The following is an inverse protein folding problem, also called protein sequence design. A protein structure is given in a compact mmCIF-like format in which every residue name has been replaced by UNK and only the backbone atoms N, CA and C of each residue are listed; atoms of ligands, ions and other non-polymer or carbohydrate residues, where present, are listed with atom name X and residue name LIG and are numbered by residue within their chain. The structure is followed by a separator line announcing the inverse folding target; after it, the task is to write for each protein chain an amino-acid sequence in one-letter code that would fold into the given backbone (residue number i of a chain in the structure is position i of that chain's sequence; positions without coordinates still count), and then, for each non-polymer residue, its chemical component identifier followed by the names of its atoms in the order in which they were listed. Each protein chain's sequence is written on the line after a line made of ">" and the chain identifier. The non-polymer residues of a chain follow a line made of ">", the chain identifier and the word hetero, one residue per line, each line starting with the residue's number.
data_IF_009851045432
#
_entry.id   IF_009851045432
#
_cell.length_a   1.000
_cell.length_b   1.000
_cell.length_c   1.000
_cell.angle_alpha   90.00
_cell.angle_beta   90.00
_cell.angle_gamma   90.00
#
_symmetry.space_group_name_H-M   'P 1'
#
loop_
_entity.id
_entity.type
_entity.pdbx_description
1 polymer ?
#
# COMPACT_ATOMS: atom_id res chain seq x y z
N UNK A 1 -3.46 -22.50 -4.82
CA UNK A 1 -3.45 -21.93 -5.99
C UNK A 1 -1.70 -21.94 -6.57
N UNK A 2 -1.81 -22.23 -7.80
CA UNK A 2 -0.03 -21.91 -8.24
C UNK A 2 0.50 -20.62 -7.74
N UNK A 3 1.71 -20.53 -7.30
CA UNK A 3 2.07 -19.45 -7.12
C UNK A 3 2.33 -18.98 -8.33
N UNK A 4 1.93 -17.67 -9.31
CA UNK A 4 2.06 -17.03 -10.80
C UNK A 4 3.70 -16.35 -10.49
N UNK A 5 4.79 -17.05 -11.29
CA UNK A 5 5.78 -16.00 -11.13
C UNK A 5 5.62 -14.68 -11.68
N UNK A 6 4.71 -14.37 -12.52
CA UNK A 6 4.09 -12.83 -12.58
C UNK A 6 3.85 -12.17 -10.99
N UNK A 7 3.11 -12.79 -10.29
CA UNK A 7 2.54 -12.10 -9.12
C UNK A 7 3.57 -12.35 -7.70
N UNK A 8 4.66 -13.18 -7.75
CA UNK A 8 5.78 -13.07 -7.06
C UNK A 8 6.99 -11.81 -7.42
N UNK A 9 7.01 -12.17 -9.09
CA UNK A 9 7.68 -10.49 -9.23
C UNK A 9 7.00 -9.47 -9.49
N UNK A 10 6.00 -9.17 -8.95
CA UNK A 10 5.67 -7.65 -9.24
C UNK A 10 5.57 -7.36 -7.30
N UNK A 11 5.54 -8.00 -6.95
CA UNK A 11 5.26 -8.17 -5.41
C UNK A 11 6.77 -8.22 -5.11
N UNK A 12 7.88 -8.32 -5.38
CA UNK A 12 9.17 -8.17 -5.48
C UNK A 12 9.50 -6.92 -5.96
N UNK A 13 9.19 -6.64 -6.99
CA UNK A 13 9.63 -5.38 -7.49
C UNK A 13 9.37 -4.21 -6.31
N UNK A 14 7.79 -4.55 -5.96
CA UNK A 14 7.22 -3.34 -4.96
C UNK A 14 7.74 -3.19 -4.04
N UNK A 15 8.66 -4.33 -3.20
CA UNK A 15 9.49 -4.35 -1.69
C UNK A 15 10.47 -3.57 -2.18
N UNK A 16 11.35 -4.15 -3.16
CA UNK A 16 12.64 -3.47 -3.51
C UNK A 16 12.40 -2.03 -4.08
N UNK A 17 11.55 -2.02 -4.06
CA UNK A 17 11.25 -0.15 -4.74
C UNK A 17 11.35 0.68 -3.26
N UNK A 18 10.79 0.17 -2.02
CA UNK A 18 10.57 0.54 -0.51
C UNK A 18 11.67 1.62 -0.78
N UNK A 19 11.48 2.91 -0.44
CA UNK A 19 12.56 3.87 -0.10
C UNK A 19 13.16 3.78 1.46
N UNK A 20 12.59 2.99 2.00
CA UNK A 20 13.32 2.53 3.47
C UNK A 20 13.38 1.09 3.41
N UNK A 21 14.43 0.85 4.26
CA UNK A 21 15.11 -0.72 4.88
C UNK A 21 14.02 -1.39 5.81
N UNK A 22 13.25 -0.38 6.34
CA UNK A 22 12.31 -0.76 7.70
C UNK A 22 11.65 0.66 7.80
N UNK A 23 10.22 -0.17 8.31
CA UNK A 23 8.87 0.87 8.67
C UNK A 23 8.54 0.46 10.09
N UNK A 24 8.34 1.81 11.03
CA UNK A 24 7.56 1.20 12.01
C UNK A 24 5.89 1.12 12.19
N UNK A 25 5.04 1.55 11.00
CA UNK A 25 3.87 1.16 11.27
C UNK A 25 3.20 1.54 9.63
N UNK A 26 3.23 0.22 8.88
CA UNK A 26 2.37 0.18 7.78
C UNK A 26 1.11 0.20 8.03
N UNK A 27 0.25 0.61 6.60
CA UNK A 27 -1.59 -0.10 6.53
C UNK A 27 -1.44 -0.44 5.72
N UNK A 28 -1.67 -1.47 5.11
CA UNK A 28 -2.09 -2.20 3.81
C UNK A 28 -4.02 -2.86 3.69
N UNK A 29 -4.18 -1.84 3.03
CA UNK A 29 -5.96 -1.42 2.83
C UNK A 29 -6.11 -3.06 1.68
N UNK A 30 -7.24 -3.80 1.30
CA UNK A 30 -6.75 -4.94 0.53
C UNK A 30 -5.86 -5.77 0.49
N UNK A 31 -5.54 -6.35 2.06
CA UNK A 31 -4.31 -7.56 1.98
C UNK A 31 -4.75 -8.84 1.24
N UNK A 32 -5.85 -8.93 0.82
CA UNK A 32 -6.40 -9.88 0.16
C UNK A 32 -6.19 -11.34 1.14
N UNK A 33 -5.53 -12.60 0.50
CA UNK A 33 -4.55 -13.81 1.29
C UNK A 33 -3.52 -13.34 1.93
N UNK A 34 -3.01 -12.10 1.97
CA UNK A 34 -1.86 -11.64 3.17
C UNK A 34 -0.61 -12.17 2.36
N UNK A 35 -0.45 -12.28 1.29
CA UNK A 35 1.00 -12.48 0.56
C UNK A 35 2.10 -10.93 0.61
N UNK A 36 1.32 -9.90 0.51
CA UNK A 36 1.77 -8.98 0.45
C UNK A 36 2.32 -8.68 1.95
N UNK A 37 1.03 -8.82 3.38
CA UNK A 37 1.48 -8.97 4.20
C UNK A 37 2.21 -9.64 4.47
N UNK A 38 2.62 -10.47 4.85
CA UNK A 38 3.90 -11.60 4.99
C UNK A 38 4.94 -10.99 4.84
N UNK A 39 5.56 -10.35 3.48
CA UNK A 39 6.27 -9.91 3.45
C UNK A 39 7.00 -8.68 4.27
N UNK A 40 5.44 -7.90 4.41
CA UNK A 40 5.63 -6.08 5.06
C UNK A 40 5.87 -6.80 6.67
N UNK A 41 5.34 -7.68 7.12
CA UNK A 41 5.68 -8.24 8.65
C UNK A 41 7.51 -8.55 8.78
N UNK A 42 7.71 -8.99 7.90
CA UNK A 42 9.61 -8.75 8.06
C UNK A 42 10.11 -7.37 7.74
N UNK A 43 9.71 -6.66 7.36
CA UNK A 43 10.06 -5.14 6.87
C UNK A 43 9.54 -3.77 7.94
N UNK A 44 8.24 -4.16 8.62
CA UNK A 44 7.37 -3.47 9.60
C UNK A 44 8.00 -3.69 11.14
N UNK A 45 7.68 -2.87 12.06
CA UNK A 45 7.84 -3.47 13.28
C UNK A 45 6.54 -3.55 13.51
N UNK A 46 5.30 -2.95 12.91
CA UNK A 46 3.98 -2.88 13.24
C UNK A 46 3.02 -2.90 11.79
N UNK A 47 2.50 -4.18 11.53
CA UNK A 47 1.31 -4.04 10.02
C UNK A 47 0.43 -3.78 10.60
N UNK A 48 -0.71 -3.02 10.36
CA UNK A 48 -2.00 -2.94 9.86
C UNK A 48 -2.74 -3.59 8.66
N UNK A 49 -2.86 -4.85 8.53
CA UNK A 49 -3.48 -5.08 7.35
C UNK A 49 -5.07 -5.49 7.15
N UNK A 50 -5.58 -4.86 6.32
CA UNK A 50 -7.02 -4.67 6.14
C UNK A 50 -7.82 -5.40 4.94
N UNK A 51 -8.90 -6.15 4.80
CA UNK A 51 -10.16 -6.54 3.54
C UNK A 51 -11.18 -6.36 4.21
N UNK A 52 -11.83 -6.08 2.98
CA UNK A 52 -13.33 -6.19 2.73
C UNK A 52 -13.93 -7.26 3.15
N UNK A 53 -13.15 -8.28 3.05
CA UNK A 53 -13.79 -9.80 2.83
C UNK A 53 -13.31 -10.27 3.90
N UNK A 54 -14.27 -11.08 5.15
CA UNK A 54 -13.82 -12.03 6.46
C UNK A 54 -13.34 -13.18 5.87
N UNK A 55 -13.81 -13.58 4.51
CA UNK A 55 -13.03 -15.10 4.14
C UNK A 55 -11.22 -14.84 3.50
N UNK A 56 -10.78 -13.58 3.19
CA UNK A 56 -9.56 -13.00 2.66
C UNK A 56 -9.29 -13.34 3.65
N UNK A 57 -9.48 -12.63 5.28
CA UNK A 57 -8.84 -12.02 6.17
C UNK A 57 -8.17 -13.80 6.93
N UNK A 58 -9.15 -14.28 6.62
CA UNK A 58 -8.69 -15.75 7.51
C UNK A 58 -8.04 -16.88 6.46
N UNK A 59 -7.67 -16.46 5.32
CA UNK A 59 -6.52 -16.79 4.38
C UNK A 59 -5.28 -16.05 4.54
N UNK A 60 -5.21 -14.74 4.81
CA UNK A 60 -4.69 -13.86 5.42
C UNK A 60 -3.63 -14.50 6.68
N UNK A 61 -4.53 -15.00 7.80
CA UNK A 61 -4.56 -15.36 9.28
C UNK A 61 -3.90 -16.29 8.92
N UNK A 62 -3.99 -17.59 8.61
CA UNK A 62 -3.55 -18.75 8.05
C UNK A 62 -2.49 -18.46 7.49
N UNK A 63 -2.19 -17.86 6.55
CA UNK A 63 -0.56 -17.38 5.82
C UNK A 63 0.15 -16.92 6.51
N UNK A 64 0.03 -15.97 7.77
CA UNK A 64 0.72 -15.71 8.81
C UNK A 64 1.21 -16.36 9.60
N UNK A 65 -0.08 -17.56 9.80
CA UNK A 65 0.62 -18.75 11.18
C UNK A 65 1.80 -19.83 10.33
N UNK A 66 1.41 -19.56 8.94
CA UNK A 66 2.19 -20.52 8.80
C UNK A 66 3.80 -19.83 7.96
N UNK A 67 3.51 -18.88 7.78
CA UNK A 67 4.57 -18.14 7.74
C UNK A 67 5.72 -17.75 8.86
N UNK A 68 5.23 -17.94 10.12
CA UNK A 68 5.81 -17.50 11.48
C UNK A 68 6.03 -16.29 11.63
N UNK A 69 5.47 -15.99 10.76
CA UNK A 69 5.58 -14.16 11.09
C UNK A 69 4.18 -12.91 11.32
N UNK A 70 3.33 -13.54 12.03
CA UNK A 70 1.72 -12.95 12.22
C UNK A 70 1.99 -12.03 13.74
N UNK A 71 3.40 -12.25 14.40
CA UNK A 71 3.46 -11.60 15.57
C UNK A 71 3.34 -10.10 16.19
N UNK A 72 3.37 -9.25 14.27
CA UNK A 72 3.44 -8.48 14.50
C UNK A 72 2.11 -6.97 13.30
N UNK A 73 1.02 -8.31 13.02
CA UNK A 73 0.07 -8.13 12.14
C UNK A 73 -0.95 -7.96 12.88
N UNK A 74 -1.58 -6.69 12.41
CA UNK A 74 -3.51 -6.62 12.87
C UNK A 74 -4.10 -6.48 11.99
N UNK A 75 -4.84 -8.17 12.16
CA UNK A 75 -5.76 -7.98 10.98
C UNK A 75 -7.20 -7.15 11.21
N UNK A 76 -7.62 -6.67 10.56
CA UNK A 76 -9.23 -5.58 10.44
C UNK A 76 -9.91 -5.97 9.47
N UNK A 77 -11.72 -5.57 9.52
CA UNK A 77 -12.08 -5.96 7.93
C UNK A 77 -12.45 -4.32 8.29
N UNK A 78 -11.95 -3.77 6.74
CA UNK A 78 -12.49 -2.63 6.59
C UNK A 78 -12.97 -2.46 5.50
N UNK A 79 -13.77 -1.26 5.06
CA UNK A 79 -14.90 -0.79 3.78
C UNK A 79 -13.60 0.48 3.53
N UNK A 80 -13.34 0.89 2.52
CA UNK A 80 -12.66 2.23 1.96
C UNK A 80 -13.62 2.74 0.70
N UNK A 81 -13.41 3.84 1.67
CA UNK A 81 -12.77 4.92 2.62
C UNK A 81 -13.53 5.19 3.79
N UNK A 82 -14.76 4.55 4.19
CA UNK A 82 -15.81 4.50 5.20
C UNK A 82 -14.85 4.03 6.71
N UNK A 83 -13.93 2.86 6.87
CA UNK A 83 -13.44 2.24 7.61
C UNK A 83 -11.86 3.07 7.73
N UNK A 84 -11.94 3.52 6.69
CA UNK A 84 -10.06 4.14 7.41
C UNK A 84 -9.36 4.55 8.56
N UNK A 85 -8.46 4.17 9.24
CA UNK A 85 -8.01 4.61 10.50
C UNK A 85 -7.91 5.78 10.92
N UNK A 86 -9.08 6.62 11.88
CA UNK A 86 -8.55 7.67 12.37
C UNK A 86 -7.73 7.57 13.11
N UNK A 87 -6.42 8.64 13.09
CA UNK A 87 -5.47 8.66 13.67
C UNK A 87 -5.80 10.24 14.71
N UNK A 88 -6.10 9.80 15.96
CA UNK A 88 -6.27 10.73 17.07
C UNK A 88 -5.00 11.84 17.17
N UNK A 89 -5.34 13.18 17.93
CA UNK A 89 -3.96 13.55 18.23
C UNK A 89 -3.24 13.06 19.11
N UNK A 90 -2.01 13.09 18.46
CA UNK A 90 -0.87 12.39 19.73
C UNK A 90 -0.32 11.11 19.00
N UNK A 91 -1.35 10.72 18.39
CA UNK A 91 -1.44 8.76 17.51
C UNK A 91 -0.45 8.61 16.41
N UNK A 92 0.12 7.35 16.66
CA UNK A 92 1.07 6.95 15.79
C UNK A 92 0.84 7.16 14.01
N UNK A 93 1.31 7.93 12.94
CA UNK A 93 0.81 7.93 11.65
C UNK A 93 1.64 6.75 11.61
N UNK A 94 0.98 6.30 9.98
CA UNK A 94 1.54 5.67 9.13
C UNK A 94 3.23 5.58 8.40
N UNK A 95 3.54 5.03 8.82
CA UNK A 95 5.31 6.29 7.88
C UNK A 95 5.25 5.01 6.40
N UNK A 96 4.29 3.98 6.45
CA UNK A 96 4.04 3.37 5.44
C UNK A 96 2.76 2.67 4.69
N UNK A 97 2.09 3.57 3.79
CA UNK A 97 0.85 2.69 3.56
C UNK A 97 1.22 2.03 1.85
N UNK A 98 0.03 1.20 1.48
CA UNK A 98 0.30 0.10 0.67
C UNK A 98 -0.63 0.22 -0.02
N UNK A 99 -1.09 1.13 -1.04
CA UNK A 99 -2.51 0.50 -2.11
C UNK A 99 -2.08 -0.55 -3.25
N UNK A 100 -1.88 -1.46 -2.92
CA UNK A 100 -1.68 -2.63 -3.92
C UNK A 100 -3.55 -3.57 -4.46
N UNK A 101 -3.98 -3.49 -5.67
CA UNK A 101 -4.89 -4.28 -6.45
C UNK A 101 -5.99 -3.64 -5.88
N UNK A 102 -6.38 -2.52 -5.19
CA UNK A 102 -7.70 -1.85 -4.37
C UNK A 102 -8.01 -1.33 -5.02
N UNK A 103 -7.38 0.95 -5.22
CA UNK A 103 -7.90 1.81 -6.02
C UNK A 103 -8.99 1.99 -6.83
N UNK A 104 -8.71 0.39 -8.13
CA UNK A 104 -10.29 0.20 -9.26
C UNK A 104 -11.12 0.16 -8.61
N UNK A 105 -11.47 -0.37 -8.16
CA UNK A 105 -12.97 -0.82 -6.93
C UNK A 105 -13.27 0.53 -7.02
N UNK A 106 -13.03 1.71 -6.55
CA UNK A 106 -13.39 3.00 -5.84
C UNK A 106 -14.09 3.76 -6.86
N UNK A 107 -15.44 4.79 -6.45
CA UNK A 107 -16.38 5.70 -7.13
C UNK A 107 -14.84 6.55 -7.03
N UNK A 108 -15.06 7.65 -8.10
CA UNK A 108 -13.97 9.05 -8.47
C UNK A 108 -14.13 9.44 -6.99
N UNK A 109 -15.24 9.40 -6.20
CA UNK A 109 -15.43 10.77 -4.81
C UNK A 109 -14.84 9.79 -3.74
N UNK A 110 -15.34 8.09 -3.75
CA UNK A 110 -14.28 7.29 -2.81
C UNK A 110 -12.78 7.64 -3.13
N UNK A 111 -12.25 7.54 -4.24
CA UNK A 111 -10.68 7.51 -4.67
C UNK A 111 -10.38 9.44 -3.63
N UNK A 112 -11.40 10.03 -4.57
CA UNK A 112 -10.58 11.21 -3.99
C UNK A 112 -10.48 11.49 -2.45
N UNK A 113 -11.06 10.92 -1.43
CA UNK A 113 -11.33 10.28 0.17
C UNK A 113 -10.33 9.80 0.44
N UNK A 114 -9.99 8.44 -0.08
CA UNK A 114 -8.53 7.68 -0.02
C UNK A 114 -7.37 8.41 -0.55
N UNK A 115 -7.09 9.33 -0.87
CA UNK A 115 -6.13 10.10 -1.12
C UNK A 115 -5.74 11.11 -0.16
N UNK A 116 -7.20 11.66 0.48
CA UNK A 116 -7.22 12.73 1.48
C UNK A 116 -6.57 11.93 2.55
N UNK A 117 -6.83 10.69 2.85
CA UNK A 117 -6.97 10.27 4.49
C UNK A 117 -5.67 9.76 4.58
N UNK A 118 -4.95 9.19 2.98
CA UNK A 118 -3.71 8.74 3.01
C UNK A 118 -2.49 9.77 3.22
N UNK A 119 -2.42 11.23 2.87
CA UNK A 119 -2.32 12.23 3.77
C UNK A 119 -2.21 12.49 5.09
N UNK A 120 -3.50 12.47 5.24
CA UNK A 120 -3.85 12.76 6.53
C UNK A 120 -3.08 12.09 7.55
N UNK A 121 -2.94 10.33 7.31
CA UNK A 121 -2.35 9.63 8.04
C UNK A 121 -0.90 9.37 7.83
N UNK A 122 -0.77 10.12 6.94
CA UNK A 122 0.70 9.62 6.36
C UNK A 122 1.88 10.26 7.85
N UNK A 123 3.11 9.78 8.32
CA UNK A 123 3.57 10.10 9.04
C UNK A 123 4.84 11.01 8.48
N UNK A 124 5.54 12.26 8.76
CA UNK A 124 6.82 12.79 7.94
C UNK A 124 7.84 12.01 7.88
N UNK A 125 7.88 12.31 6.19
CA UNK A 125 8.94 11.23 6.01
C UNK A 125 8.14 9.75 5.01
N UNK A 126 7.10 9.72 5.32
CA UNK A 126 6.31 8.21 5.29
C UNK A 126 6.31 7.82 3.66
N UNK A 127 6.10 7.11 3.10
CA UNK A 127 5.49 6.96 1.52
C UNK A 127 4.18 6.30 1.65
N UNK A 128 3.74 6.47 0.28
CA UNK A 128 2.13 5.41 -0.58
C UNK A 128 2.98 5.25 -1.51
N UNK A 129 2.57 3.66 -1.10
CA UNK A 129 3.20 2.86 -2.60
C UNK A 129 1.42 2.83 -3.10
N UNK A 130 1.70 2.60 -4.36
CA UNK A 130 0.65 2.55 -5.47
C UNK A 130 1.10 1.06 -6.42
N UNK A 131 0.39 -0.09 -6.29
CA UNK A 131 0.29 -1.12 -7.59
C UNK A 131 -0.65 -1.87 -7.59
N UNK A 132 -0.56 -1.68 -9.49
CA UNK A 132 -2.00 -1.47 -10.01
C UNK A 132 -2.22 -2.17 -11.55
N UNK A 133 -2.64 -3.35 -11.44
CA UNK A 133 -2.80 -3.91 -13.07
C UNK A 133 -3.33 -2.86 -13.76
N UNK A 134 -3.07 -3.30 -14.90
CA UNK A 134 -3.39 -2.22 -15.94
C UNK A 134 -4.19 -3.05 -16.98
N UNK A 135 -4.40 -4.05 -16.84
CA UNK A 135 -5.04 -4.61 -18.61
C UNK A 135 -6.79 -4.32 -17.71
N UNK A 136 -7.84 -4.10 -18.54
CA UNK A 136 -9.18 -4.16 -18.19
C UNK A 136 -10.00 -5.07 -17.86
N UNK A 137 -11.06 -5.16 -16.90
CA UNK A 137 -11.42 -6.04 -16.53
C UNK A 137 -13.04 -5.58 -16.13
N UNK A 138 -13.69 -6.64 -15.52
CA UNK A 138 -14.75 -6.02 -15.61
C UNK A 138 -15.32 -5.27 -14.46
N UNK A 139 -14.84 -5.52 -13.47
CA UNK A 139 -15.35 -4.97 -11.83
C UNK A 139 -14.76 -3.69 -11.76
N UNK A 140 -13.61 -3.35 -13.07
CA UNK A 140 -12.63 -1.80 -12.87
C UNK A 140 -14.02 -0.49 -13.08
N UNK A 141 -13.73 0.28 -11.89
CA UNK A 141 -14.51 1.58 -12.14
C UNK A 141 -13.25 2.37 -12.50
N UNK A 142 -12.27 2.88 -11.69
CA UNK A 142 -10.98 4.12 -12.36
C UNK A 142 -10.27 3.15 -12.53
N UNK A 143 -9.40 3.80 -13.84
CA UNK A 143 -8.16 3.18 -14.47
C UNK A 143 -7.48 3.41 -13.65
N UNK A 144 -6.03 2.70 -13.72
CA UNK A 144 -5.00 2.69 -12.96
C UNK A 144 -4.13 3.96 -13.25
N UNK A 145 -4.03 4.84 -14.57
CA UNK A 145 -3.64 6.14 -14.78
C UNK A 145 -4.04 7.23 -14.19
N UNK A 146 -5.02 6.87 -13.82
CA UNK A 146 -5.97 7.65 -12.81
C UNK A 146 -6.24 7.64 -11.68
N UNK A 147 -5.91 6.25 -11.12
CA UNK A 147 -5.47 6.34 -9.60
C UNK A 147 -3.87 7.12 -9.16
N UNK A 148 -3.29 6.94 -10.33
CA UNK A 148 -1.71 7.33 -10.12
C UNK A 148 -1.71 8.97 -10.32
N UNK A 149 -2.98 9.39 -11.51
CA UNK A 149 -3.09 10.78 -11.42
C UNK A 149 -3.45 11.79 -10.21
N UNK A 150 -4.24 10.63 -9.34
CA UNK A 150 -5.08 11.84 -8.19
C UNK A 150 -3.69 11.64 -7.23
N UNK A 151 -2.31 10.74 -7.08
CA UNK A 151 -2.01 10.65 -5.75
C UNK A 151 -1.01 11.48 -6.92
N UNK A 152 -0.36 11.88 -8.00
CA UNK A 152 0.53 12.89 -8.51
C UNK A 152 -0.10 14.38 -8.37
N UNK A 153 -1.40 14.48 -8.31
CA UNK A 153 -1.86 15.70 -8.61
C UNK A 153 -2.13 15.86 -6.77
N UNK A 154 -1.87 15.60 -5.70
CA UNK A 154 -2.21 15.76 -4.27
C UNK A 154 -1.11 16.82 -3.83
N UNK A 155 -1.70 17.38 -3.46
CA UNK A 155 -0.67 18.72 -2.41
C UNK A 155 0.13 18.07 -1.85
N UNK A 156 1.69 18.25 -1.48
CA UNK A 156 2.21 18.25 -0.60
C UNK A 156 3.18 16.31 -0.87
N UNK A 157 2.21 15.75 -1.71
CA UNK A 157 3.03 14.67 -1.90
C UNK A 157 4.33 14.76 -3.28
N UNK A 158 5.36 14.08 -3.14
CA UNK A 158 6.45 14.15 -4.03
C UNK A 158 7.08 12.41 -4.54
N UNK A 159 6.87 12.96 -5.81
CA UNK A 159 7.11 11.29 -6.68
C UNK A 159 8.29 10.88 -6.48
N UNK A 160 8.29 10.07 -5.62
CA UNK A 160 9.60 9.20 -5.43
C UNK A 160 10.81 8.20 -6.76
N UNK A 161 9.29 7.68 -7.16
CA UNK A 161 9.21 6.13 -7.80
C UNK A 161 8.39 6.53 -8.97
N UNK A 162 8.47 5.94 -10.06
CA UNK A 162 7.79 5.39 -11.12
C UNK A 162 8.12 4.25 -12.34
N UNK A 163 8.01 3.00 -11.74
CA UNK A 163 7.72 1.70 -12.66
C UNK A 163 6.72 1.27 -13.24
N UNK A 164 6.89 1.34 -14.79
CA UNK A 164 5.64 0.89 -15.88
C UNK A 164 6.21 0.04 -16.49
N UNK A 165 5.46 -1.43 -16.41
CA UNK A 165 5.53 -2.19 -17.44
C UNK A 165 3.92 -2.32 -18.27
N UNK A 166 4.03 -3.78 -18.84
CA UNK A 166 2.92 -3.33 -20.05
C UNK A 166 1.25 -3.87 -18.90
N UNK A 167 1.73 -4.87 -17.70
CA UNK A 167 0.81 -5.38 -17.26
C UNK A 167 0.21 -4.76 -16.01
N UNK A 168 1.58 -3.66 -15.46
CA UNK A 168 1.29 -2.88 -14.34
C UNK A 168 1.88 -1.57 -14.18
N UNK A 169 1.62 -0.91 -13.48
CA UNK A 169 2.10 0.30 -12.61
C UNK A 169 2.40 0.49 -11.62
N UNK A 170 3.70 0.71 -11.02
CA UNK A 170 3.88 0.97 -9.82
C UNK A 170 4.29 2.62 -9.31
N UNK A 171 3.94 3.42 -8.14
CA UNK A 171 4.51 4.47 -7.80
C UNK A 171 4.20 4.58 -6.26
N UNK A 172 5.61 4.97 -6.31
CA UNK A 172 5.80 5.64 -4.49
C UNK A 172 5.63 7.14 -4.77
N UNK A 173 4.90 7.67 -3.73
CA UNK A 173 5.01 9.23 -3.41
C UNK A 173 5.47 9.44 -1.75
N UNK A 174 6.14 10.56 -1.34
CA UNK A 174 6.06 11.04 -0.25
C UNK A 174 5.93 12.04 0.42
N UNK A 175 5.91 12.06 1.34
CA UNK A 175 5.78 14.06 1.81
C UNK A 175 7.43 14.52 2.27
N UNK A 176 8.26 13.62 1.99
CA UNK A 176 9.93 14.71 1.70
C UNK A 176 9.68 14.60 0.45
N UNK A 177 10.40 15.52 -0.04
CA UNK A 177 11.10 15.72 -1.22
C UNK A 177 12.42 15.44 -1.78
N UNK A 178 13.54 14.61 -0.96
CA UNK A 178 14.76 14.36 -1.07
C UNK A 178 14.07 13.12 -1.56
N UNK A 179 15.44 12.85 -2.24
CA UNK A 179 15.59 11.69 -2.81
C UNK A 179 16.06 10.66 -1.96
N UNK A 180 15.93 9.57 -2.12
CA UNK A 180 16.87 8.27 -1.18
C UNK A 180 17.93 8.60 -0.53
N UNK A 181 18.75 8.78 -1.95
CA UNK A 181 20.16 8.88 -1.60
C UNK A 181 20.60 10.48 -0.81
N UNK A 182 19.84 11.22 -0.79
CA UNK A 182 20.01 12.86 -0.29
C UNK A 182 19.42 12.59 1.06
N UNK A 183 18.47 11.50 1.47
CA UNK A 183 18.27 10.68 2.79
C UNK A 183 19.48 10.37 3.57
N UNK A 184 19.79 9.40 2.90
CA UNK A 184 21.23 8.62 3.59
C UNK A 184 22.30 9.85 2.79
N UNK A 185 22.25 10.76 2.92
CA UNK A 185 23.64 12.11 2.81
C UNK A 185 24.46 11.64 2.04
N UNK A 186 23.87 11.34 1.04
CA UNK A 186 25.21 11.07 -0.84
C UNK A 186 25.11 11.93 -1.54
N UNK A 187 24.03 12.92 -1.40
CA UNK A 187 23.76 14.22 -2.48
C UNK A 187 23.05 15.28 -1.58
#
# INVERSE_FOLDING_TARGET
>A
MRQRWYEERKRSLLLASLPQRRYRHAYEPGCGNGELTAELARRCERVLAADLSAEALGLAQQRLLDAGCGGNVSLAQHRLPQDWPRILPGAEKFDLIVLSEIAYYLSVQELARVVEHSIASLAPGGSIVLCHWRAPFAQRIVSTVRIHAAFQDAPGLHRVLRHEESDFLLGIWSNDARSVAQREGFA
#
